data_IF_272553339005
#
_entry.id   IF_272553339005
#
_cell.length_a   1.000
_cell.length_b   1.000
_cell.length_c   1.000
_cell.angle_alpha   90.00
_cell.angle_beta   90.00
_cell.angle_gamma   90.00
#
_symmetry.space_group_name_H-M   'P 1'
#
loop_
_entity.id
_entity.type
_entity.pdbx_description
1 polymer ?
#
# COMPACT_ATOMS: atom_id res chain seq x y z
N UNK A 1 -2.57 4.70 -21.22
CA UNK A 1 -2.48 6.15 -20.34
C UNK A 1 -4.08 6.89 -20.58
N UNK A 2 -4.60 6.95 -19.53
CA UNK A 2 -5.86 7.20 -19.14
C UNK A 2 -5.87 8.85 -18.47
N UNK A 3 -6.47 9.87 -19.64
CA UNK A 3 -6.71 10.89 -19.06
C UNK A 3 -7.44 10.98 -18.20
N UNK A 4 -6.81 11.50 -16.67
CA UNK A 4 -8.03 11.45 -15.42
C UNK A 4 -7.81 13.76 -15.45
N UNK A 5 -8.97 13.88 -15.52
CA UNK A 5 -9.03 15.90 -14.87
C UNK A 5 -9.33 16.08 -14.04
N UNK A 6 -8.39 17.09 -13.73
CA UNK A 6 -8.25 17.59 -12.22
C UNK A 6 -9.25 18.32 -12.17
N UNK A 7 -10.23 18.06 -11.14
CA UNK A 7 -11.31 19.76 -10.87
C UNK A 7 -11.90 19.42 -9.73
N UNK A 8 -11.91 20.30 -8.92
CA UNK A 8 -12.63 20.14 -7.62
C UNK A 8 -14.06 20.32 -7.08
N UNK A 9 -15.06 19.07 -7.52
CA UNK A 9 -16.07 19.35 -7.21
C UNK A 9 -16.34 17.73 -6.56
N UNK A 10 -16.88 17.64 -5.59
CA UNK A 10 -17.65 16.39 -5.01
C UNK A 10 -18.47 16.66 -4.53
N UNK A 11 -19.63 17.03 -5.61
CA UNK A 11 -21.02 16.69 -6.00
C UNK A 11 -21.27 15.67 -6.84
N UNK A 12 -22.02 14.81 -5.61
CA UNK A 12 -23.22 14.14 -6.07
C UNK A 12 -23.13 12.91 -7.23
N UNK A 13 -22.65 11.97 -7.48
CA UNK A 13 -22.89 10.78 -8.99
C UNK A 13 -22.14 10.18 -9.02
N UNK A 14 -21.62 9.58 -7.87
CA UNK A 14 -20.72 8.27 -7.09
C UNK A 14 -22.02 6.91 -7.98
N UNK A 15 -21.44 5.95 -8.91
CA UNK A 15 -21.96 4.66 -8.52
C UNK A 15 -21.16 4.34 -7.61
N UNK A 16 -22.54 3.80 -6.68
CA UNK A 16 -22.41 3.02 -5.79
C UNK A 16 -21.38 1.61 -5.62
N UNK A 17 -20.40 1.35 -5.38
CA UNK A 17 -19.70 0.31 -5.20
C UNK A 17 -20.59 -0.55 -4.28
N UNK A 18 -20.57 -1.93 -5.18
CA UNK A 18 -22.04 -2.85 -3.84
C UNK A 18 -20.95 -3.85 -2.98
N UNK A 19 -21.22 -3.94 -1.86
CA UNK A 19 -20.63 -5.22 -1.19
C UNK A 19 -20.36 -6.28 -1.93
N UNK A 20 -19.26 -6.70 -1.53
CA UNK A 20 -18.88 -7.66 -2.30
C UNK A 20 -18.55 -9.18 -0.89
N UNK A 21 -18.83 -10.26 -1.47
CA UNK A 21 -18.13 -11.90 -0.51
C UNK A 21 -16.53 -12.36 -1.06
N UNK A 22 -15.50 -12.06 -0.87
CA UNK A 22 -14.87 -13.11 -0.85
C UNK A 22 -14.80 -14.42 -0.34
N UNK A 23 -15.09 -15.39 -0.76
CA UNK A 23 -15.34 -16.78 -0.05
C UNK A 23 -13.83 -17.61 0.13
N UNK A 24 -13.42 -17.90 1.21
CA UNK A 24 -12.00 -18.29 1.23
C UNK A 24 -12.16 -19.51 2.48
N UNK A 25 -11.54 -20.68 2.19
CA UNK A 25 -11.41 -21.88 3.17
C UNK A 25 -10.99 -21.44 4.91
N UNK A 26 -10.91 -20.34 5.00
CA UNK A 26 -10.91 -19.71 6.23
C UNK A 26 -11.71 -18.97 6.71
N UNK A 27 -13.24 -18.94 5.94
CA UNK A 27 -14.14 -18.10 6.11
C UNK A 27 -14.35 -17.27 5.01
N UNK A 28 -15.26 -16.07 5.30
CA UNK A 28 -15.50 -15.35 4.50
C UNK A 28 -15.22 -13.30 4.54
N UNK A 29 -15.01 -13.16 3.80
CA UNK A 29 -14.20 -11.73 3.84
C UNK A 29 -15.29 -11.00 3.00
N UNK A 30 -16.15 -9.86 3.69
CA UNK A 30 -17.18 -8.88 3.46
C UNK A 30 -16.25 -8.00 2.68
N UNK A 31 -16.57 -7.38 1.81
CA UNK A 31 -15.92 -5.75 1.25
C UNK A 31 -17.32 -5.07 0.91
N UNK A 32 -17.19 -4.05 2.23
CA UNK A 32 -18.30 -2.92 2.11
C UNK A 32 -17.13 -1.62 1.03
N UNK A 33 -18.04 -0.83 0.96
CA UNK A 33 -17.71 0.41 0.23
C UNK A 33 -16.71 1.05 0.90
N UNK A 34 -15.96 1.61 0.97
CA UNK A 34 -15.35 2.62 1.82
C UNK A 34 -16.16 4.25 1.79
N UNK A 35 -16.04 4.87 2.64
CA UNK A 35 -16.73 6.36 3.12
C UNK A 35 -15.78 7.31 2.38
N UNK A 36 -16.62 8.21 2.07
CA UNK A 36 -15.94 9.25 1.86
C UNK A 36 -14.86 10.06 2.91
N UNK A 37 -14.81 9.90 4.02
CA UNK A 37 -14.56 10.43 4.83
C UNK A 37 -13.19 9.62 5.41
N UNK A 38 -13.72 8.08 4.91
CA UNK A 38 -12.15 7.20 5.02
C UNK A 38 -11.32 7.86 3.25
N UNK A 39 -11.61 8.22 2.00
CA UNK A 39 -10.90 8.65 1.45
C UNK A 39 -10.18 9.98 1.64
N UNK A 40 -11.16 10.61 2.09
CA UNK A 40 -10.41 12.24 2.27
C UNK A 40 -9.37 12.03 3.69
N UNK A 41 -9.47 11.16 4.45
CA UNK A 41 -8.49 10.94 5.27
C UNK A 41 -7.01 10.23 4.67
N UNK A 42 -7.67 9.40 3.58
CA UNK A 42 -6.29 8.86 2.93
C UNK A 42 -5.50 9.89 2.11
N UNK A 43 -6.43 10.88 1.39
CA UNK A 43 -5.86 12.08 0.85
C UNK A 43 -5.10 13.22 1.53
N UNK A 44 -5.59 12.90 2.59
CA UNK A 44 -5.20 13.82 3.87
C UNK A 44 -3.33 13.62 4.40
N UNK A 45 -3.78 12.35 3.87
CA UNK A 45 -2.16 12.08 4.56
C UNK A 45 -1.07 11.26 3.38
N UNK A 46 -1.82 11.23 2.26
CA UNK A 46 -0.68 10.22 1.31
C UNK A 46 -0.01 11.63 0.64
N UNK A 47 1.40 11.24 0.21
CA UNK A 47 2.57 12.36 -0.12
C UNK A 47 2.33 13.49 -1.17
N UNK A 48 1.39 12.26 -2.07
CA UNK A 48 0.66 13.59 -3.18
C UNK A 48 -0.71 13.85 -3.22
N UNK A 49 -1.60 13.36 -4.05
CA UNK A 49 -2.84 13.63 -4.18
C UNK A 49 -3.92 12.17 -4.28
N UNK A 50 -5.00 12.19 -4.37
CA UNK A 50 -5.83 11.02 -5.13
C UNK A 50 -6.90 11.67 -6.07
N UNK A 51 -6.18 11.31 -7.15
CA UNK A 51 -7.44 12.00 -8.70
C UNK A 51 -8.53 10.67 -8.39
N UNK A 52 -9.32 11.57 -8.94
CA UNK A 52 -11.22 10.46 -8.66
C UNK A 52 -11.11 10.47 -10.64
N UNK A 53 -11.98 9.30 -10.91
CA UNK A 53 -12.26 9.21 -12.49
C UNK A 53 -13.53 9.81 -12.70
N UNK A 54 -13.98 11.11 -12.95
CA UNK A 54 -15.67 10.93 -13.36
C UNK A 54 -16.06 9.70 -14.19
N UNK A 55 -14.93 9.41 -15.47
CA UNK A 55 -15.62 8.62 -16.52
C UNK A 55 -15.95 6.99 -15.51
N UNK A 56 -15.30 6.62 -14.02
CA UNK A 56 -15.51 5.16 -13.66
C UNK A 56 -15.66 6.13 -12.22
N UNK A 57 -16.66 6.78 -11.73
CA UNK A 57 -16.78 6.96 -10.33
C UNK A 57 -17.08 5.57 -9.45
N UNK A 58 -16.36 6.18 -7.85
CA UNK A 58 -15.95 5.12 -7.01
C UNK A 58 -14.83 4.79 -7.31
N UNK A 59 -13.94 5.04 -8.92
CA UNK A 59 -12.62 4.21 -8.96
C UNK A 59 -11.54 5.87 -8.63
N UNK A 60 -10.75 5.39 -7.68
CA UNK A 60 -9.59 6.65 -7.11
C UNK A 60 -8.11 6.14 -8.41
N UNK A 61 -7.11 6.99 -8.66
CA UNK A 61 -5.89 6.79 -8.94
C UNK A 61 -5.02 7.78 -7.15
N UNK A 62 -4.27 6.37 -7.13
CA UNK A 62 -3.23 6.90 -6.26
C UNK A 62 -2.21 7.60 -6.62
N UNK A 63 -2.01 9.20 -6.51
CA UNK A 63 -0.75 9.16 -7.55
C UNK A 63 0.43 9.14 -6.95
N UNK A 64 1.02 8.49 -8.03
CA UNK A 64 2.87 8.24 -7.40
C UNK A 64 3.60 9.18 -8.00
N UNK A 65 3.12 10.09 -9.02
CA UNK A 65 4.11 11.04 -9.99
C UNK A 65 3.48 12.27 -10.24
N UNK A 66 3.87 13.22 -10.35
CA UNK A 66 3.80 14.31 -11.00
C UNK A 66 4.85 15.24 -11.68
N UNK A 67 4.66 14.96 -13.10
CA UNK A 67 6.21 15.45 -13.53
C UNK A 67 7.26 14.64 -13.31
N UNK A 68 8.29 15.15 -13.46
CA UNK A 68 9.50 14.42 -12.52
C UNK A 68 9.39 14.13 -10.95
N UNK A 69 8.35 14.45 -10.58
CA UNK A 69 8.61 14.23 -9.04
C UNK A 69 7.43 12.92 -8.31
N UNK A 70 8.30 12.08 -7.96
CA UNK A 70 7.88 10.55 -7.33
C UNK A 70 7.67 10.69 -6.24
N UNK A 71 6.86 10.04 -5.52
CA UNK A 71 6.63 9.39 -4.35
C UNK A 71 7.77 8.54 -3.86
N UNK A 72 8.49 8.82 -2.44
CA UNK A 72 9.75 7.63 -2.46
C UNK A 72 8.96 6.39 -1.34
N UNK A 73 9.83 5.61 -1.71
CA UNK A 73 9.01 4.41 -1.00
C UNK A 73 10.48 3.67 -0.24
N UNK A 74 10.37 3.13 0.53
CA UNK A 74 11.46 2.23 1.29
C UNK A 74 11.53 0.75 0.97
N UNK A 75 12.23 0.63 0.50
CA UNK A 75 12.11 -1.21 -0.44
C UNK A 75 13.47 -1.57 0.10
N UNK A 76 12.65 -2.77 0.87
CA UNK A 76 13.48 -4.02 1.13
C UNK A 76 13.59 -4.89 0.20
N UNK A 77 15.82 -4.83 0.11
CA UNK A 77 16.02 -5.42 -1.11
C UNK A 77 16.20 -7.05 -0.41
N UNK A 78 16.07 -8.12 -1.30
CA UNK A 78 16.32 -9.28 -1.12
C UNK A 78 17.56 -9.70 -2.17
N UNK A 79 17.96 -10.74 -2.05
CA UNK A 79 18.86 -11.60 -3.66
C UNK A 79 18.08 -11.38 -4.56
N UNK A 80 19.05 -11.50 -6.10
CA UNK A 80 18.10 -11.89 -7.42
C UNK A 80 17.46 -13.61 -7.12
N UNK A 81 16.48 -13.91 -7.64
CA UNK A 81 16.01 -15.03 -8.05
C UNK A 81 16.12 -15.40 -9.45
N UNK A 82 16.12 -17.04 -9.35
CA UNK A 82 15.18 -17.22 -11.06
C UNK A 82 14.07 -16.85 -10.92
N UNK A 83 13.11 -16.82 -11.92
CA UNK A 83 11.48 -16.25 -12.08
C UNK A 83 10.75 -16.90 -11.51
N UNK A 84 10.83 -18.58 -11.38
CA UNK A 84 9.41 -19.42 -10.61
C UNK A 84 9.95 -18.92 -9.34
N UNK A 85 11.59 -18.39 -8.49
CA UNK A 85 11.21 -18.50 -7.24
C UNK A 85 10.52 -17.36 -6.57
N UNK A 86 11.11 -16.40 -7.50
CA UNK A 86 10.66 -14.76 -7.29
C UNK A 86 9.27 -14.87 -7.48
N UNK A 87 8.29 -15.19 -8.41
CA UNK A 87 7.16 -15.25 -8.52
C UNK A 87 6.77 -16.14 -7.06
N UNK A 88 6.88 -17.14 -6.45
CA UNK A 88 6.74 -18.10 -5.32
C UNK A 88 6.84 -16.60 -3.79
N UNK A 89 7.81 -16.27 -3.88
CA UNK A 89 8.02 -15.36 -2.76
C UNK A 89 7.55 -14.05 -3.29
N UNK A 90 6.79 -13.71 -3.98
CA UNK A 90 6.04 -12.50 -4.30
C UNK A 90 4.63 -12.90 -4.03
N UNK A 91 3.99 -14.10 -3.96
CA UNK A 91 3.30 -14.50 -3.08
C UNK A 91 3.08 -14.47 -2.00
N UNK A 92 4.60 -15.42 -1.57
CA UNK A 92 4.19 -15.20 0.15
C UNK A 92 4.50 -13.60 0.66
N UNK A 93 4.96 -12.92 0.34
CA UNK A 93 5.35 -11.73 0.65
C UNK A 93 3.99 -10.34 0.68
N UNK A 94 3.17 -11.14 -0.02
CA UNK A 94 1.51 -10.30 -0.26
C UNK A 94 0.87 -11.33 0.98
N UNK A 95 1.06 -12.64 1.22
CA UNK A 95 0.12 -13.70 2.39
C UNK A 95 0.91 -12.58 3.72
N UNK A 96 2.09 -12.50 4.18
CA UNK A 96 2.64 -12.14 4.93
C UNK A 96 2.60 -10.35 5.00
N UNK A 97 1.99 -9.61 4.41
CA UNK A 97 2.00 -8.56 4.47
C UNK A 97 0.13 -8.62 4.91
N UNK A 98 -0.53 -9.86 4.35
CA UNK A 98 -1.83 -9.98 4.63
C UNK A 98 -2.25 -9.83 6.60
N UNK A 99 -1.11 -10.80 6.40
CA UNK A 99 -0.92 -11.63 7.77
C UNK A 99 -0.68 -10.48 8.67
N UNK A 100 -0.07 -9.56 8.66
CA UNK A 100 0.94 -8.64 9.73
C UNK A 100 -0.23 -7.09 9.69
N UNK A 101 -1.38 -7.04 9.37
CA UNK A 101 -2.13 -6.57 9.41
C UNK A 101 -2.53 -6.12 10.79
N UNK A 102 -2.77 -7.51 11.61
CA UNK A 102 -3.09 -6.77 12.67
C UNK A 102 -1.85 -6.11 14.18
N UNK A 103 -1.07 -7.02 14.24
CA UNK A 103 0.11 -6.58 14.67
C UNK A 103 0.53 -5.10 14.54
N UNK A 104 0.58 -4.71 13.46
CA UNK A 104 0.64 -3.36 12.65
C UNK A 104 -0.20 -2.51 13.39
N UNK A 105 -1.67 -2.34 13.15
CA UNK A 105 -2.62 -1.59 13.78
C UNK A 105 -2.57 -1.79 15.01
N UNK A 106 -1.94 -2.21 16.00
CA UNK A 106 -2.00 -2.66 17.40
C UNK A 106 -0.49 -1.37 17.83
N UNK A 107 0.10 -0.80 17.07
CA UNK A 107 0.77 0.15 17.20
C UNK A 107 0.43 1.92 16.92
N UNK A 108 -0.49 1.35 16.19
CA UNK A 108 -1.65 3.29 16.69
C UNK A 108 -1.17 4.28 16.17
N UNK A 109 -0.06 4.29 14.85
CA UNK A 109 0.16 4.81 13.91
C UNK A 109 -0.83 5.83 12.97
N UNK A 110 -0.73 7.19 12.77
CA UNK A 110 -1.43 7.89 12.68
C UNK A 110 -0.97 8.05 11.01
N UNK A 111 -2.04 8.94 10.18
CA UNK A 111 -1.14 8.65 8.97
C UNK A 111 -1.86 7.78 7.87
N UNK A 112 -0.49 7.75 6.64
CA UNK A 112 -0.74 6.41 5.68
C UNK A 112 0.14 5.26 5.71
N UNK A 113 -0.29 4.20 5.87
CA UNK A 113 1.30 3.54 5.02
C UNK A 113 -0.04 2.12 3.58
N UNK A 114 1.35 2.77 3.05
CA UNK A 114 1.19 1.62 1.78
C UNK A 114 1.84 0.11 1.41
N UNK A 115 1.88 -0.98 2.30
CA UNK A 115 2.91 -1.93 2.09
C UNK A 115 2.21 -2.90 0.62
N UNK A 116 3.54 -2.72 0.07
CA UNK A 116 3.65 -3.42 -1.39
C UNK A 116 4.28 -4.69 -1.64
N UNK A 117 4.08 -5.90 -1.85
CA UNK A 117 5.00 -6.75 -2.94
C UNK A 117 5.49 -6.56 -3.48
N UNK A 118 6.58 -6.19 -4.48
CA UNK A 118 6.77 -5.48 -5.69
C UNK A 118 7.71 -7.06 -6.34
N UNK A 119 7.90 -6.47 -7.59
CA UNK A 119 8.57 -7.35 -9.12
C UNK A 119 8.87 -6.98 -9.84
N UNK A 120 10.46 -7.07 -9.68
CA UNK A 120 10.98 -6.02 -11.13
C UNK A 120 12.22 -7.24 -11.53
N UNK A 121 12.16 -7.46 -12.91
CA UNK A 121 13.15 -7.94 -13.58
C UNK A 121 13.99 -7.42 -14.08
N UNK A 122 15.35 -7.96 -14.18
CA UNK A 122 16.34 -7.01 -14.38
C UNK A 122 17.08 -7.41 -15.55
N UNK A 123 17.63 -6.64 -16.30
CA UNK A 123 18.81 -6.57 -17.48
C UNK A 123 19.15 -7.91 -17.74
N UNK A 124 19.59 -8.28 -16.35
CA UNK A 124 20.26 -10.10 -16.81
C UNK A 124 19.18 -11.05 -17.13
N UNK A 125 18.06 -10.92 -16.99
CA UNK A 125 17.14 -12.45 -17.05
C UNK A 125 16.70 -12.25 -15.41
N UNK A 126 17.70 -12.39 -14.46
CA UNK A 126 16.89 -12.40 -13.18
C UNK A 126 16.17 -11.64 -12.56
N UNK A 127 15.54 -12.02 -11.51
CA UNK A 127 13.95 -11.29 -11.15
C UNK A 127 14.42 -11.04 -9.86
N UNK A 128 13.96 -9.89 -8.92
CA UNK A 128 13.90 -9.23 -7.80
C UNK A 128 12.62 -9.40 -7.13
N UNK A 129 12.03 -9.85 -5.79
CA UNK A 129 10.72 -10.48 -5.16
C UNK A 129 11.05 -9.78 -3.81
N UNK A 130 10.66 -8.42 -3.51
CA UNK A 130 10.35 -7.92 -2.17
C UNK A 130 9.13 -7.41 -1.88
N UNK A 131 9.48 -6.26 -0.38
CA UNK A 131 8.42 -5.60 -0.56
C UNK A 131 8.84 -4.52 -0.24
N UNK A 132 8.16 -2.94 -0.55
CA UNK A 132 8.35 -2.02 -0.34
C UNK A 132 7.02 -1.06 0.31
N UNK A 133 7.80 -0.27 0.94
CA UNK A 133 6.61 0.60 1.91
C UNK A 133 6.64 2.18 1.07
N UNK A 134 5.49 2.64 1.36
CA UNK A 134 5.10 4.00 0.72
C UNK A 134 4.74 4.39 2.13
N UNK A 135 4.93 5.93 2.77
CA UNK A 135 3.93 5.94 3.86
C UNK A 135 3.67 7.88 3.90
N UNK A 136 2.80 8.47 4.42
CA UNK A 136 2.73 9.47 4.69
C UNK A 136 2.84 9.64 6.27
N UNK A 137 3.27 10.00 7.46
CA UNK A 137 2.98 10.43 8.66
C UNK A 137 1.79 11.48 8.78
N UNK A 138 1.60 11.30 10.02
CA UNK A 138 1.02 12.30 10.35
C UNK A 138 1.80 13.11 11.19
N UNK A 139 2.40 14.25 11.13
CA UNK A 139 3.46 15.22 11.74
C UNK A 139 3.57 15.32 13.59
N UNK A 140 1.81 15.19 13.64
CA UNK A 140 1.24 14.78 14.82
C UNK A 140 1.39 13.64 15.95
N UNK A 141 1.95 12.66 14.84
CA UNK A 141 2.34 11.30 15.37
C UNK A 141 3.66 11.14 16.43
N UNK A 142 3.67 11.33 17.69
CA UNK A 142 4.87 11.19 18.40
C UNK A 142 5.91 10.09 18.12
N UNK A 143 7.02 10.61 17.34
CA UNK A 143 8.41 9.76 17.06
C UNK A 143 8.58 8.98 18.24
N UNK A 144 8.76 7.73 17.95
CA UNK A 144 8.93 6.65 19.39
C UNK A 144 10.67 6.18 18.99
N UNK A 145 11.11 6.94 19.75
CA UNK A 145 12.65 6.94 20.07
C UNK A 145 13.24 6.00 18.79
N UNK A 146 13.32 6.29 17.93
CA UNK A 146 13.81 5.29 16.69
C UNK A 146 14.84 6.04 16.19
N UNK A 147 15.75 5.54 15.06
CA UNK A 147 16.53 6.55 14.65
C UNK A 147 15.53 7.36 13.44
N UNK A 148 15.93 8.30 13.32
CA UNK A 148 15.17 9.26 11.71
C UNK A 148 15.83 9.11 10.50
N UNK A 149 15.89 7.69 10.41
CA UNK A 149 17.15 7.44 8.95
C UNK A 149 16.54 7.81 8.01
N UNK A 150 14.76 7.83 8.01
CA UNK A 150 14.11 8.36 6.48
C UNK A 150 13.35 9.82 6.84
N UNK A 151 13.47 10.13 7.77
CA UNK A 151 12.10 10.86 8.79
C UNK A 151 12.22 12.23 7.80
N UNK A 152 13.73 12.97 7.61
CA UNK A 152 13.83 14.34 6.67
C UNK A 152 13.31 14.22 5.55
N UNK A 153 13.25 13.02 4.68
CA UNK A 153 12.76 12.60 3.09
C UNK A 153 11.38 12.67 2.89
N UNK A 154 11.09 11.89 4.31
CA UNK A 154 9.56 11.05 3.90
C UNK A 154 8.43 11.44 5.21
N UNK A 155 9.20 12.48 5.65
CA UNK A 155 7.76 12.86 6.77
C UNK A 155 8.61 12.36 8.05
N UNK A 156 8.49 12.73 9.34
CA UNK A 156 8.43 12.87 10.36
C UNK A 156 7.80 11.53 10.73
N UNK A 157 8.56 10.29 11.56
CA UNK A 157 7.80 9.49 11.86
C UNK A 157 7.57 7.88 10.93
N UNK A 158 8.08 8.51 9.83
CA UNK A 158 7.92 7.23 8.55
C UNK A 158 9.12 6.07 9.27
N UNK A 159 10.10 6.78 9.39
CA UNK A 159 11.15 5.69 10.04
C UNK A 159 10.63 4.68 10.75
N UNK A 160 9.32 4.96 12.30
CA UNK A 160 8.90 4.06 13.16
C UNK A 160 7.82 3.23 12.07
N UNK A 161 6.65 4.10 11.31
CA UNK A 161 5.84 3.40 10.67
C UNK A 161 6.55 2.16 10.32
N UNK A 162 7.36 2.20 9.04
CA UNK A 162 8.28 1.24 8.24
C UNK A 162 8.60 0.02 9.14
N UNK A 163 9.42 0.24 10.32
CA UNK A 163 9.96 -0.60 10.82
C UNK A 163 9.07 -1.55 11.92
N UNK A 164 8.01 -0.60 11.76
CA UNK A 164 6.99 -1.56 13.02
C UNK A 164 6.21 -2.51 11.53
N UNK A 165 5.79 -1.98 10.10
CA UNK A 165 5.11 -3.01 9.51
C UNK A 165 6.46 -4.03 8.95
N UNK A 166 7.58 -3.60 8.96
CA UNK A 166 8.41 -4.70 9.18
C UNK A 166 8.57 -5.88 9.82
N UNK A 167 8.44 -5.59 11.46
CA UNK A 167 8.61 -6.33 12.38
C UNK A 167 7.30 -6.97 12.28
N UNK A 168 5.93 -6.27 12.07
CA UNK A 168 4.81 -7.23 12.31
C UNK A 168 4.83 -8.55 10.50
N UNK A 169 5.28 -7.80 9.81
CA UNK A 169 5.64 -8.86 8.84
C UNK A 169 6.76 -10.03 9.60
N UNK A 170 7.61 -9.61 9.79
CA UNK A 170 8.23 -10.76 10.71
C UNK A 170 7.90 -11.94 12.12
N UNK A 171 6.64 -11.54 12.58
CA UNK A 171 5.40 -11.68 13.48
C UNK A 171 5.14 -12.69 12.37
N UNK A 172 4.19 -12.08 11.87
CA UNK A 172 3.31 -13.21 10.95
C UNK A 172 3.80 -14.70 9.69
N UNK A 173 5.27 -13.75 9.50
CA UNK A 173 5.79 -14.96 9.06
C UNK A 173 6.16 -15.89 10.49
N UNK A 174 6.28 -16.32 10.96
CA UNK A 174 6.56 -17.14 12.28
C UNK A 174 4.54 -17.84 12.30
N UNK A 175 3.83 -17.15 12.86
CA UNK A 175 2.33 -17.52 13.05
C UNK A 175 1.77 -18.16 11.49
N UNK A 176 2.20 -17.48 10.30
CA UNK A 176 1.30 -18.05 9.36
C UNK A 176 2.33 -19.13 8.60
N UNK A 177 3.87 -19.37 9.56
CA UNK A 177 4.46 -20.65 9.41
C UNK A 177 4.67 -20.46 7.50
N UNK A 178 5.19 -19.30 7.04
CA UNK A 178 5.60 -18.91 5.91
C UNK A 178 7.14 -18.41 5.98
N UNK A 179 7.78 -18.73 4.87
CA UNK A 179 9.64 -18.26 5.02
C UNK A 179 9.65 -16.28 4.59
N UNK A 180 10.26 -15.64 5.69
CA UNK A 180 10.95 -14.38 5.73
C UNK A 180 11.66 -14.83 4.26
N UNK A 181 11.53 -13.23 3.51
CA UNK A 181 12.98 -13.52 2.97
C UNK A 181 14.19 -12.57 3.51
N UNK A 182 15.25 -13.02 3.23
CA UNK A 182 16.62 -12.77 3.30
C UNK A 182 16.51 -11.11 2.89
N UNK A 183 16.64 -10.03 3.48
CA UNK A 183 17.23 -8.92 3.57
C UNK A 183 18.59 -8.20 3.11
N UNK A 184 19.10 -8.04 2.09
CA UNK A 184 20.41 -7.96 1.99
C UNK A 184 20.48 -6.02 1.94
N UNK A 185 19.62 -5.20 1.93
CA UNK A 185 19.25 -3.82 1.89
C UNK A 185 18.41 -3.56 1.95
N UNK A 186 18.07 -2.06 2.46
CA UNK A 186 17.20 -1.29 2.51
C UNK A 186 17.26 -0.22 1.91
N UNK A 187 16.83 0.43 1.31
CA UNK A 187 16.93 1.71 0.58
C UNK A 187 15.67 2.16 0.06
N UNK A 188 15.84 3.91 0.01
CA UNK A 188 15.12 4.59 -0.19
C UNK A 188 15.25 4.92 -1.71
N UNK A 189 13.97 4.75 -2.70
CA UNK A 189 13.65 4.73 -3.91
C UNK A 189 12.71 4.80 -4.59
N UNK A 190 12.40 6.03 -5.67
CA UNK A 190 11.33 6.42 -5.87
C UNK A 190 11.29 5.82 -7.29
N UNK A 191 9.29 6.06 -6.82
CA UNK A 191 8.24 4.59 -7.21
C UNK A 191 8.72 3.93 -8.31
N UNK A 192 8.92 4.75 -9.67
CA UNK A 192 9.21 3.68 -10.56
C UNK A 192 10.12 2.70 -10.70
N UNK A 193 11.46 3.30 -9.85
CA UNK A 193 12.26 2.43 -9.35
C UNK A 193 12.55 0.75 -8.90
N UNK A 194 11.37 0.78 -8.23
CA UNK A 194 10.78 -0.14 -7.68
C UNK A 194 10.56 -1.64 -8.49
N UNK A 195 9.63 -1.23 -9.63
CA UNK A 195 9.33 -2.19 -10.52
C UNK A 195 7.31 -2.23 -10.32
N UNK A 196 7.07 -3.50 -10.45
CA UNK A 196 5.79 -3.49 -10.75
C UNK A 196 5.33 -3.67 -8.77
N UNK A 197 4.36 -3.36 -8.86
CA UNK A 197 4.16 -3.50 -6.77
C UNK A 197 2.26 -3.92 -7.01
N UNK A 198 2.27 -5.19 -6.17
CA UNK A 198 1.06 -5.38 -5.79
C UNK A 198 0.39 -4.74 -4.74
N UNK A 199 -0.36 -4.05 -4.81
CA UNK A 199 -1.07 -3.13 -3.54
C UNK A 199 -2.79 -3.71 -3.40
N UNK A 200 -2.60 -4.59 -2.21
CA UNK A 200 -4.03 -5.22 -1.64
C UNK A 200 -4.62 -4.32 -0.67
N UNK A 201 -3.62 -3.51 -0.06
CA UNK A 201 -4.18 -3.12 1.31
C UNK A 201 -3.73 -1.33 1.19
N UNK A 202 -3.97 -0.36 2.17
CA UNK A 202 -4.04 0.93 2.22
C UNK A 202 -4.32 0.56 3.78
N UNK A 203 -3.50 0.76 4.73
CA UNK A 203 -3.52 1.72 6.27
C UNK A 203 -3.59 3.18 6.45
N UNK A 204 -4.93 3.28 6.60
CA UNK A 204 -5.13 4.73 7.34
C UNK A 204 -5.48 4.84 9.08
N UNK A 205 -4.45 5.53 9.26
CA UNK A 205 -4.49 5.10 11.12
C UNK A 205 -5.08 3.60 11.77
N UNK A 206 -6.38 3.57 12.43
CA UNK A 206 -6.55 2.34 13.26
C UNK A 206 -7.47 1.43 11.51
N UNK A 207 -7.47 1.59 10.57
CA UNK A 207 -8.01 1.39 9.60
C UNK A 207 -7.50 0.63 8.54
N UNK A 208 -7.92 -0.34 8.19
CA UNK A 208 -7.17 -1.04 6.63
C UNK A 208 -8.46 -0.98 5.38
N UNK A 209 -7.48 -0.50 4.38
CA UNK A 209 -8.93 -0.71 3.46
C UNK A 209 -8.13 -1.57 2.27
N UNK A 210 -9.07 -2.24 1.66
CA UNK A 210 -8.81 -3.24 0.42
C UNK A 210 -8.86 -2.00 -0.72
N UNK A 211 -7.97 -2.25 -1.32
CA UNK A 211 -7.26 -0.75 -2.97
C UNK A 211 -7.47 -1.70 -4.22
N UNK A 212 -6.92 -3.01 -4.17
CA UNK A 212 -6.61 -4.15 -5.26
C UNK A 212 -7.61 -3.96 -6.58
N UNK A 213 -7.17 -3.14 -7.36
CA UNK A 213 -8.02 -3.19 -8.99
C UNK A 213 -7.45 -3.67 -9.85
N UNK A 214 -7.65 -4.63 -10.86
CA UNK A 214 -8.93 -5.02 -10.40
C UNK A 214 -8.76 -5.82 -9.57
N UNK A 215 -10.19 -6.13 -8.78
CA UNK A 215 -9.95 -6.83 -7.66
C UNK A 215 -10.29 -8.81 -8.32
N UNK A 216 -9.31 -9.86 -8.04
CA UNK A 216 -8.90 -11.31 -8.09
C UNK A 216 -9.90 -11.84 -6.86
N UNK A 217 -10.80 -12.25 -7.02
CA UNK A 217 -11.83 -12.92 -5.58
C UNK A 217 -10.82 -14.15 -5.20
N UNK A 218 -10.50 -14.86 -6.76
CA UNK A 218 -9.55 -15.71 -6.56
C UNK A 218 -8.37 -16.42 -6.38
N UNK A 219 -7.94 -15.08 -5.88
CA UNK A 219 -6.16 -14.57 -4.89
C UNK A 219 -6.55 -15.33 -4.02
N UNK A 220 -4.96 -16.63 -3.63
CA UNK A 220 -5.23 -17.29 -2.20
C UNK A 220 -4.88 -16.24 -0.85
N UNK A 221 -4.32 -14.76 -1.12
CA UNK A 221 -4.08 -13.75 -0.07
C UNK A 221 -5.10 -13.87 0.55
N UNK A 222 -6.42 -13.66 0.31
CA UNK A 222 -7.64 -13.53 1.00
C UNK A 222 -7.43 -14.47 2.32
N UNK A 223 -7.31 -15.38 1.98
CA UNK A 223 -7.41 -16.43 3.38
C UNK A 223 -6.33 -16.22 4.17
N UNK A 224 -5.70 -15.06 4.19
CA UNK A 224 -4.62 -14.91 5.27
C UNK A 224 -5.00 -13.32 6.01
N UNK A 225 -6.18 -12.73 4.92
CA UNK A 225 -6.61 -11.53 5.94
C UNK A 225 -7.74 -11.99 6.75
N UNK A 226 -8.72 -13.26 6.24
CA UNK A 226 -9.40 -13.81 7.01
C UNK A 226 -8.77 -14.56 8.53
N UNK A 227 -7.67 -15.12 8.14
CA UNK A 227 -7.01 -15.65 9.29
C UNK A 227 -6.44 -15.01 10.82
N UNK A 228 -6.02 -13.44 9.56
CA UNK A 228 -5.52 -12.44 10.91
C UNK A 228 -6.44 -11.84 11.41
N UNK A 229 -8.06 -12.75 11.06
CA UNK A 229 -9.57 -11.75 12.03
C UNK A 229 -10.20 -10.85 11.68
N UNK A 230 -9.57 -10.83 10.11
CA UNK A 230 -11.07 -9.51 8.71
C UNK A 230 -12.03 -10.81 8.64
N UNK A 231 -13.26 -9.70 9.31
CA UNK A 231 -14.53 -10.64 8.72
C UNK A 231 -14.95 -9.55 7.47
N UNK A 232 -14.64 -8.57 7.91
CA UNK A 232 -15.55 -7.11 6.75
C UNK A 232 -14.04 -6.03 6.99
N UNK A 233 -14.01 -5.86 5.79
CA UNK A 233 -13.41 -4.47 5.65
C UNK A 233 -13.52 -3.68 4.28
N UNK A 234 -13.62 -1.94 4.64
CA UNK A 234 -13.52 -1.63 3.46
C UNK A 234 -13.05 -1.33 1.90
N UNK A 235 -13.88 -0.96 1.23
CA UNK A 235 -13.06 -1.43 -0.26
C UNK A 235 -13.32 -0.31 -1.05
N UNK A 236 -12.03 0.24 -1.75
CA UNK A 236 -11.90 1.65 -2.11
C UNK A 236 -10.92 1.07 -3.37
N UNK A 237 -11.23 0.81 -4.79
CA UNK A 237 -10.54 0.50 -5.98
C UNK A 237 -9.43 1.62 -6.22
N UNK A 238 -8.35 1.46 -5.59
CA UNK A 238 -6.92 2.45 -6.43
C UNK A 238 -6.07 2.07 -7.18
N UNK A 239 -5.77 2.52 -8.61
CA UNK A 239 -4.87 2.01 -9.46
C UNK A 239 -3.38 2.99 -9.44
N UNK A 240 -2.53 2.56 -9.46
CA UNK A 240 -1.29 4.11 -9.70
C UNK A 240 -1.42 4.92 -10.81
N UNK A 241 -1.42 5.91 -10.76
CA UNK A 241 -1.68 7.34 -10.88
C UNK A 241 -0.42 7.94 -11.17
N UNK A 242 -0.49 8.68 -12.37
CA UNK A 242 0.53 9.99 -12.38
C UNK A 242 0.21 11.14 -13.44
N UNK A 243 0.25 12.46 -12.96
CA UNK A 243 0.14 13.66 -13.78
C UNK A 243 0.89 13.97 -13.83
N UNK A 244 0.75 14.71 -15.12
CA UNK A 244 1.23 15.92 -15.60
C UNK A 244 1.28 16.96 -14.69
N UNK A 245 2.81 18.11 -14.91
CA UNK A 245 3.33 19.69 -14.47
C UNK A 245 3.40 19.43 -13.02
N UNK A 246 4.03 20.03 -11.88
CA UNK A 246 4.55 20.23 -11.15
C UNK A 246 3.45 20.21 -9.71
N UNK A 247 3.59 19.31 -8.61
CA UNK A 247 2.64 19.17 -7.54
C UNK A 247 2.41 20.76 -6.69
N UNK A 248 1.02 20.79 -6.95
CA UNK A 248 0.39 22.11 -6.38
C UNK A 248 1.00 22.73 -5.42
N UNK A 249 1.72 23.91 -5.32
CA UNK A 249 2.02 24.49 -4.38
C UNK A 249 1.11 24.57 -2.72
N UNK A 250 0.04 24.15 -3.21
CA UNK A 250 -0.65 24.18 -1.33
C UNK A 250 -0.65 22.97 -0.96
N UNK A 251 -0.79 22.06 -1.74
CA UNK A 251 -0.29 20.37 -0.85
C UNK A 251 1.33 20.80 0.06
N UNK A 252 1.01 20.45 1.91
CA UNK A 252 1.87 20.60 2.85
C UNK A 252 3.16 19.97 1.48
N UNK A 253 4.24 20.43 1.43
CA UNK A 253 5.65 19.30 1.53
C UNK A 253 5.70 18.75 2.75
N UNK A 254 5.30 17.89 2.89
CA UNK A 254 5.84 17.11 4.34
C UNK A 254 7.37 17.19 4.62
#
# INVERSE_FOLDING_TARGET
>A
MLSVGVDQDCSEGGAYMESRTIRTDAGNLELVPATIDQIRAISRFWPMEIASNRNAPGRFGLVFQHGEQEVHGIKLQPADFAEPDAKSLHYVNRALIAGALPAYLEKQHRGVMLPCAYYKTKTTGKVEAGIAFFVGPDAASKSTSRKNLYDDQIGDGATSMVFDMAGAIATASKECKLPLMTVIGMDLRPRLAIGALTMHFLIEGPHVLVIKYPLNEADPVWKFVVRAGFSTLPYAPMIPAALPGVLPSNIPRM
#
